data_IF_189934493986
#
_entry.id   IF_189934493986
#
_cell.length_a   1.000
_cell.length_b   1.000
_cell.length_c   1.000
_cell.angle_alpha   90.00
_cell.angle_beta   90.00
_cell.angle_gamma   90.00
#
_symmetry.space_group_name_H-M   'P 1'
#
loop_
_entity.id
_entity.type
_entity.pdbx_description
1 polymer ?
#
# COMPACT_ATOMS: atom_id res chain seq x y z
N UNK A 1 -7.39 -9.11 10.87
CA UNK A 1 -7.04 -10.01 11.28
C UNK A 1 -6.53 -9.49 12.70
N UNK A 2 -5.95 -8.72 13.27
CA UNK A 2 -5.52 -8.25 14.57
C UNK A 2 -6.60 -8.58 15.60
N UNK A 3 -8.12 -8.05 15.29
CA UNK A 3 -9.07 -8.42 16.23
C UNK A 3 -9.22 -9.60 16.27
N UNK A 4 -8.93 -10.53 15.57
CA UNK A 4 -9.81 -12.12 15.34
C UNK A 4 -8.80 -12.44 16.22
N UNK A 5 -7.02 -12.67 15.56
CA UNK A 5 -6.32 -13.31 16.50
C UNK A 5 -6.05 -12.42 17.73
N UNK A 6 -6.21 -11.00 18.40
CA UNK A 6 -5.46 -10.89 19.45
C UNK A 6 -4.49 -10.28 19.75
N UNK A 7 -3.39 -10.00 18.23
CA UNK A 7 -2.53 -9.37 18.19
C UNK A 7 -2.00 -8.87 17.44
N UNK A 8 -1.43 -7.83 17.46
CA UNK A 8 -0.73 -6.40 16.57
C UNK A 8 0.02 -6.85 15.28
N UNK A 9 0.81 -7.97 15.66
CA UNK A 9 1.75 -8.72 14.83
C UNK A 9 0.85 -9.67 14.06
N UNK A 10 1.45 -10.25 12.57
CA UNK A 10 0.66 -10.52 11.86
C UNK A 10 1.67 -11.66 10.86
N UNK A 11 2.93 -11.29 11.64
CA UNK A 11 4.45 -12.65 11.18
C UNK A 11 4.28 -13.63 10.28
N UNK A 12 3.45 -14.41 10.83
CA UNK A 12 2.60 -15.43 10.68
C UNK A 12 1.38 -15.35 9.75
N UNK A 13 1.30 -14.34 9.00
CA UNK A 13 0.09 -14.05 8.17
C UNK A 13 0.40 -14.02 6.53
N UNK A 14 0.01 -14.01 5.38
CA UNK A 14 0.21 -13.48 3.91
C UNK A 14 -1.33 -13.02 4.02
N UNK A 15 -1.10 -11.61 3.06
CA UNK A 15 -1.97 -10.71 2.50
C UNK A 15 -2.32 -10.81 0.89
N UNK A 16 -3.23 -11.21 0.66
CA UNK A 16 -3.58 -10.98 -0.80
C UNK A 16 -4.92 -9.51 -1.39
N UNK A 17 -4.17 -9.06 -2.07
CA UNK A 17 -4.86 -7.75 -2.62
C UNK A 17 -5.20 -7.47 -3.84
N UNK A 18 -6.14 -6.92 -4.42
CA UNK A 18 -6.35 -7.18 -5.86
C UNK A 18 -5.92 -6.01 -6.43
N UNK A 19 -5.27 -5.07 -5.94
CA UNK A 19 -4.69 -3.78 -6.74
C UNK A 19 -2.95 -3.81 -5.69
N UNK A 20 -2.26 -3.22 -6.10
CA UNK A 20 -1.41 -2.70 -5.77
C UNK A 20 -1.30 -1.93 -4.44
N UNK A 21 -0.92 -1.96 -3.11
CA UNK A 21 -1.04 -1.54 -2.04
C UNK A 21 -0.59 0.12 -1.99
N UNK A 22 -1.45 0.82 -1.68
CA UNK A 22 -1.40 2.40 -1.51
C UNK A 22 -0.44 2.93 -0.95
N UNK A 23 0.29 3.72 -0.90
CA UNK A 23 1.12 4.42 0.68
C UNK A 23 0.90 3.96 1.85
N UNK A 24 -0.76 4.19 2.45
CA UNK A 24 -0.95 4.09 3.53
C UNK A 24 -0.86 2.46 3.62
N UNK A 25 -1.75 1.87 3.18
CA UNK A 25 -2.06 0.31 3.04
C UNK A 25 -0.30 -0.15 3.44
N UNK A 26 0.53 0.24 2.20
CA UNK A 26 2.00 -0.79 2.52
C UNK A 26 2.76 -0.04 4.12
N UNK A 27 2.56 1.31 4.14
CA UNK A 27 2.69 1.67 6.11
C UNK A 27 2.23 0.49 6.77
N UNK A 28 0.84 0.16 6.20
CA UNK A 28 0.24 -0.63 7.66
C UNK A 28 0.39 -1.61 7.46
N UNK A 29 0.75 -2.78 5.85
CA UNK A 29 1.16 -4.29 6.19
C UNK A 29 3.28 -3.89 6.52
N UNK A 30 3.84 -3.05 6.50
CA UNK A 30 4.83 -2.97 7.16
C UNK A 30 4.88 -2.67 8.48
N UNK A 31 3.76 -1.90 9.34
CA UNK A 31 3.58 -1.95 11.06
C UNK A 31 2.88 -3.31 11.30
N UNK A 32 2.06 -3.99 10.47
CA UNK A 32 1.84 -5.13 10.87
C UNK A 32 2.57 -6.04 11.12
N UNK A 33 4.04 -6.08 10.60
CA UNK A 33 4.97 -7.39 10.06
C UNK A 33 4.45 -8.46 8.74
N UNK A 34 3.23 -8.15 8.16
CA UNK A 34 3.10 -8.95 7.21
C UNK A 34 4.15 -9.54 6.34
N UNK A 35 4.42 -10.88 6.15
CA UNK A 35 5.88 -10.88 5.87
C UNK A 35 5.45 -11.29 4.29
N UNK A 36 4.17 -11.68 3.18
CA UNK A 36 4.17 -11.58 1.88
C UNK A 36 2.88 -10.65 1.50
N UNK A 37 2.78 -10.00 0.93
CA UNK A 37 2.34 -9.37 0.23
C UNK A 37 2.04 -10.36 -1.18
N UNK A 38 0.94 -10.80 -2.12
CA UNK A 38 0.62 -10.62 -3.56
C UNK A 38 -0.46 -9.65 -3.79
N UNK A 39 -0.63 -9.51 -5.21
CA UNK A 39 -1.12 -8.54 -5.45
C UNK A 39 -1.35 -8.26 -7.32
N UNK A 40 -2.73 -8.15 -7.58
CA UNK A 40 -3.09 -8.69 -8.82
C UNK A 40 -3.35 -7.31 -10.01
N UNK A 41 -3.43 -6.16 -9.70
CA UNK A 41 -2.93 -5.15 -11.05
C UNK A 41 -2.23 -3.88 -9.74
N UNK A 42 -1.24 -3.78 -10.68
CA UNK A 42 -0.52 -2.53 -10.72
C UNK A 42 -1.58 -1.54 -10.00
N UNK A 43 0.03 -0.29 -9.67
CA UNK A 43 -0.95 0.90 -9.16
C UNK A 43 -1.55 1.75 -10.26
N UNK A 44 -0.85 1.58 -11.17
CA UNK A 44 -1.08 2.18 -12.18
C UNK A 44 -2.37 2.32 -12.78
N UNK A 45 -3.37 0.89 -12.64
CA UNK A 45 -4.67 0.70 -12.75
C UNK A 45 -5.62 1.42 -11.74
N UNK A 46 -5.32 1.42 -10.85
CA UNK A 46 -5.68 2.09 -10.02
C UNK A 46 -5.80 3.76 -10.31
N UNK A 47 -4.77 4.19 -10.25
CA UNK A 47 -4.53 5.59 -11.50
C UNK A 47 -5.56 5.97 -12.33
N UNK A 48 -5.64 5.13 -13.35
CA UNK A 48 -6.30 4.98 -14.76
C UNK A 48 -8.03 4.92 -13.82
N UNK A 49 -8.39 4.39 -13.06
CA UNK A 49 -9.52 4.46 -12.44
C UNK A 49 -9.82 5.92 -11.69
N UNK A 50 -9.10 6.71 -11.31
CA UNK A 50 -9.14 7.99 -11.09
C UNK A 50 -8.57 8.17 -9.29
N UNK A 51 -7.24 7.22 -8.79
CA UNK A 51 -7.15 7.75 -7.55
C UNK A 51 -5.89 8.15 -7.78
N UNK A 52 -5.45 9.23 -6.86
CA UNK A 52 -4.27 9.86 -6.82
C UNK A 52 -2.63 9.26 -6.70
N UNK A 53 -2.25 9.60 -7.80
CA UNK A 53 -0.54 8.79 -8.32
C UNK A 53 0.55 9.74 -6.82
N UNK A 54 -0.20 11.08 -6.97
CA UNK A 54 1.20 11.60 -6.21
C UNK A 54 1.63 10.99 -5.12
N UNK A 55 1.03 10.05 -4.18
CA UNK A 55 1.97 9.66 -2.97
C UNK A 55 2.79 8.34 -3.50
N UNK A 56 1.93 7.66 -4.51
CA UNK A 56 2.66 6.20 -5.12
C UNK A 56 4.15 6.94 -6.15
N UNK A 57 3.80 7.85 -6.81
CA UNK A 57 5.13 8.88 -7.90
C UNK A 57 5.73 9.39 -6.42
N UNK A 58 5.75 10.40 -5.55
CA UNK A 58 6.40 10.60 -4.39
C UNK A 58 7.37 9.40 -3.77
N UNK A 59 6.60 8.16 -3.29
CA UNK A 59 7.44 7.31 -3.30
C UNK A 59 8.24 6.12 -3.92
N UNK A 60 8.23 6.59 -5.44
CA UNK A 60 8.90 5.73 -6.37
C UNK A 60 9.90 7.02 -6.95
N UNK A 61 9.98 8.24 -6.69
CA UNK A 61 10.71 9.42 -6.75
C UNK A 61 10.70 9.65 -8.07
N UNK A 62 9.08 9.59 -8.66
CA UNK A 62 8.84 9.87 -9.93
C UNK A 62 8.04 11.67 -9.97
N UNK A 63 7.27 11.96 -8.57
CA UNK A 63 6.67 12.78 -7.64
C UNK A 63 6.92 14.01 -8.09
N UNK A 64 7.30 14.99 -8.77
CA UNK A 64 7.28 16.74 -9.09
C UNK A 64 6.32 17.12 -7.70
N UNK A 65 7.50 18.45 -6.48
CA UNK A 65 6.74 18.56 -6.17
C UNK A 65 6.31 19.74 -6.12
N UNK A 66 5.64 20.33 -6.54
CA UNK A 66 5.22 21.47 -6.99
C UNK A 66 4.53 22.48 -5.94
N UNK A 67 5.51 23.71 -5.11
CA UNK A 67 5.52 24.26 -3.74
C UNK A 67 3.86 25.05 -4.56
N UNK A 68 2.94 24.97 -3.81
CA UNK A 68 2.06 25.80 -3.64
C UNK A 68 2.54 27.75 -3.63
N UNK A 69 2.59 28.16 -4.87
CA UNK A 69 3.29 29.24 -4.59
C UNK A 69 1.91 30.37 -3.93
#
# INVERSE_FOLDING_TARGET
>A
ACKKLKQIELADCEIYASCEPCPMCFGAIHLSQIKWLVYGAKADAAIAIGFHDFIADALRGTGFYQKAT
#
